data_IF_652757233199
#
_entry.id   IF_652757233199
#
_cell.length_a   1.000
_cell.length_b   1.000
_cell.length_c   1.000
_cell.angle_alpha   90.00
_cell.angle_beta   90.00
_cell.angle_gamma   90.00
#
_symmetry.space_group_name_H-M   'P 1'
#
loop_
_entity.id
_entity.type
_entity.pdbx_description
1 polymer ?
#
# COMPACT_ATOMS: atom_id res chain seq x y z
N UNK A 1 -17.50 9.43 11.57
CA UNK A 1 -17.08 8.13 11.64
C UNK A 1 -15.53 8.01 11.50
N UNK A 2 -14.88 7.71 12.31
CA UNK A 2 -13.33 7.31 11.76
C UNK A 2 -13.44 6.31 10.65
N UNK A 3 -12.34 6.24 10.24
CA UNK A 3 -12.04 5.49 9.21
C UNK A 3 -10.97 3.80 9.69
N UNK A 4 -11.39 2.56 9.76
CA UNK A 4 -10.52 1.90 10.48
C UNK A 4 -9.51 1.32 9.83
N UNK A 5 -8.58 1.85 10.19
CA UNK A 5 -6.85 1.38 9.14
C UNK A 5 -6.70 0.39 9.09
N UNK A 6 -7.22 -0.16 9.94
CA UNK A 6 -6.91 -1.71 10.02
C UNK A 6 -7.37 -2.41 8.70
N UNK A 7 -9.10 -2.62 8.67
CA UNK A 7 -9.70 -2.55 7.69
C UNK A 7 -9.15 -2.46 6.36
N UNK A 8 -8.64 -0.87 6.40
CA UNK A 8 -8.22 -0.90 4.88
C UNK A 8 -6.85 -1.55 4.04
N UNK A 9 -6.20 -1.07 5.35
CA UNK A 9 -4.96 -2.23 4.67
C UNK A 9 -5.42 -3.80 4.64
N UNK A 10 -6.33 -4.18 5.55
CA UNK A 10 -6.13 -5.58 5.21
C UNK A 10 -7.14 -5.72 3.68
N UNK A 11 -7.75 -4.75 3.47
CA UNK A 11 -8.11 -4.84 2.03
C UNK A 11 -7.62 -4.74 0.89
N UNK A 12 -6.43 -3.54 1.31
CA UNK A 12 -5.47 -3.31 0.43
C UNK A 12 -4.55 -4.68 0.04
N UNK A 13 -4.51 -5.41 1.13
CA UNK A 13 -3.13 -6.57 1.47
C UNK A 13 -3.89 -7.71 0.27
N UNK A 14 -5.06 -7.63 0.52
CA UNK A 14 -6.48 -9.16 -0.22
C UNK A 14 -6.05 -8.53 -1.86
N UNK A 15 -6.08 -6.76 -2.30
CA UNK A 15 -6.28 -6.63 -3.50
C UNK A 15 -4.93 -6.26 -4.14
N UNK A 16 -3.69 -6.48 -3.49
CA UNK A 16 -2.74 -7.04 -4.17
C UNK A 16 -2.37 -8.12 -4.04
N UNK A 17 -2.70 -9.20 -3.53
CA UNK A 17 -2.76 -10.23 -3.73
C UNK A 17 -2.02 -11.64 -2.70
N UNK A 18 -2.53 -10.50 -1.60
CA UNK A 18 -2.14 -10.87 -0.08
C UNK A 18 -1.11 -10.54 0.12
N UNK A 19 -0.48 -10.48 1.42
CA UNK A 19 0.73 -10.23 2.53
C UNK A 19 1.50 -10.98 1.82
N UNK A 20 1.73 -12.05 1.08
CA UNK A 20 2.95 -12.64 0.79
C UNK A 20 3.85 -11.89 -0.74
N UNK A 21 2.77 -11.52 -1.09
CA UNK A 21 2.92 -11.24 -2.35
C UNK A 21 3.75 -9.29 -2.26
N UNK A 22 3.63 -8.83 -0.97
CA UNK A 22 3.91 -7.61 -0.37
C UNK A 22 5.65 -7.69 -0.39
N UNK A 23 6.57 -7.29 -0.65
CA UNK A 23 7.92 -7.57 -0.24
C UNK A 23 8.56 -6.42 0.35
N UNK A 24 7.56 -5.12 0.23
CA UNK A 24 8.40 -3.67 0.86
C UNK A 24 7.28 -2.82 0.72
N UNK A 25 7.30 -1.93 1.39
CA UNK A 25 6.58 -0.69 1.30
C UNK A 25 6.89 0.30 2.16
N UNK A 26 6.67 1.66 1.43
CA UNK A 26 6.99 2.97 1.97
C UNK A 26 6.23 3.67 1.89
N UNK A 27 6.06 5.07 2.22
CA UNK A 27 5.08 5.68 1.34
C UNK A 27 5.88 7.31 1.55
N UNK A 28 5.32 8.34 0.57
CA UNK A 28 5.54 9.38 0.94
C UNK A 28 4.43 10.35 0.99
N UNK A 29 3.89 11.98 0.37
CA UNK A 29 3.40 12.76 1.62
C UNK A 29 1.82 12.22 0.88
N UNK A 30 1.24 12.06 0.04
CA UNK A 30 0.28 11.56 -1.12
C UNK A 30 -0.27 9.79 -0.92
N UNK A 31 1.13 9.38 -1.65
CA UNK A 31 1.08 7.77 -1.99
C UNK A 31 1.66 6.88 -1.35
N UNK A 32 1.14 5.47 -1.23
CA UNK A 32 2.21 4.09 -0.61
C UNK A 32 3.01 3.76 -2.22
N UNK A 33 3.92 3.48 -1.37
CA UNK A 33 4.78 2.81 -2.43
C UNK A 33 5.38 1.40 -2.09
N UNK A 34 4.90 0.59 -3.01
CA UNK A 34 5.15 -1.18 -2.72
C UNK A 34 5.64 -1.69 -3.80
N UNK A 35 6.73 -2.58 -3.21
CA UNK A 35 6.97 -3.51 -4.08
C UNK A 35 7.06 -4.78 -4.24
N UNK A 36 6.30 -5.79 -5.26
CA UNK A 36 5.17 -6.13 -5.05
C UNK A 36 6.05 -7.82 -5.64
N UNK A 37 6.25 -8.57 -5.08
CA UNK A 37 6.57 -10.09 -5.76
C UNK A 37 5.93 -10.42 -7.29
N UNK A 38 4.72 -9.96 -7.30
CA UNK A 38 4.03 -10.62 -8.52
C UNK A 38 2.94 -9.43 -8.64
N UNK A 39 3.58 -8.32 -9.76
CA UNK A 39 2.75 -7.44 -10.20
C UNK A 39 0.97 -7.65 -10.70
N UNK A 40 0.90 -9.12 -11.08
CA UNK A 40 -0.13 -9.66 -11.72
C UNK A 40 -1.14 -10.26 -11.50
N UNK A 41 -0.80 -10.07 -9.83
CA UNK A 41 -1.91 -10.60 -8.51
C UNK A 41 -2.74 -9.85 -7.87
N UNK A 42 -2.13 -8.36 -8.56
CA UNK A 42 -3.12 -6.90 -7.87
C UNK A 42 -4.20 -7.08 -8.65
N UNK A 43 -5.61 -6.88 -7.80
CA UNK A 43 -6.81 -6.77 -7.97
C UNK A 43 -6.93 -5.03 -8.28
N UNK A 44 -6.78 -4.67 -9.31
CA UNK A 44 -6.77 -2.93 -9.60
C UNK A 44 -8.33 -2.59 -9.67
N UNK A 45 -9.25 -3.38 -9.86
CA UNK A 45 -10.55 -2.53 -9.79
C UNK A 45 -10.99 -3.01 -8.24
N UNK A 46 -11.04 -3.86 -7.68
CA UNK A 46 -11.04 -4.27 -6.57
C UNK A 46 -10.45 -3.24 -5.34
N UNK A 47 -9.15 -3.06 -5.76
CA UNK A 47 -8.17 -1.97 -5.04
C UNK A 47 -8.59 -0.28 -5.39
N UNK A 48 -9.16 -0.02 -6.23
CA UNK A 48 -9.19 1.50 -6.66
C UNK A 48 -11.05 1.46 -5.99
N UNK A 49 -11.51 0.54 -5.47
CA UNK A 49 -13.02 0.59 -4.93
C UNK A 49 -12.60 0.76 -3.46
N UNK A 50 -11.51 0.60 -2.41
CA UNK A 50 -11.36 0.85 -1.15
C UNK A 50 -11.51 2.03 -0.67
N UNK A 51 -12.25 2.49 0.60
CA UNK A 51 -11.79 3.64 1.10
C UNK A 51 -10.72 4.18 1.06
N UNK A 52 -10.75 5.44 0.93
CA UNK A 52 -9.59 6.04 0.88
C UNK A 52 -8.78 6.22 -0.25
N UNK A 53 -8.49 5.30 -1.08
CA UNK A 53 -7.65 4.94 -2.47
C UNK A 53 -8.41 5.86 -2.92
N UNK A 54 -7.61 6.63 -3.74
CA UNK A 54 -8.03 7.94 -4.96
C UNK A 54 -7.71 7.17 -6.41
N UNK A 55 -6.56 6.53 -6.53
CA UNK A 55 -6.14 6.07 -7.85
C UNK A 55 -4.73 4.80 -7.60
N UNK A 56 -4.54 4.71 -8.54
CA UNK A 56 -3.62 3.08 -8.29
C UNK A 56 -2.67 2.85 -9.62
N UNK A 57 -1.24 3.13 -9.84
CA UNK A 57 -0.80 2.89 -10.61
C UNK A 57 0.29 2.15 -10.69
N UNK A 58 0.70 1.40 -11.56
CA UNK A 58 2.22 0.27 -10.91
C UNK A 58 3.47 1.41 -12.35
N UNK A 59 4.55 1.96 -11.93
CA UNK A 59 5.50 2.43 -12.83
C UNK A 59 6.87 2.71 -12.16
N UNK A 60 8.25 2.58 -12.20
CA UNK A 60 9.27 2.53 -12.11
C UNK A 60 9.68 0.96 -11.00
N UNK A 61 8.98 -0.02 -11.35
CA UNK A 61 9.28 -1.17 -11.02
C UNK A 61 8.28 -1.18 -9.45
N UNK A 62 7.60 -0.28 -9.10
CA UNK A 62 6.50 -0.16 -8.01
C UNK A 62 5.49 0.15 -8.37
N UNK A 63 4.40 -0.74 -7.25
CA UNK A 63 2.96 0.07 -7.33
C UNK A 63 2.41 0.80 -6.51
N UNK A 64 2.12 2.30 -6.73
CA UNK A 64 1.78 3.08 -6.13
C UNK A 64 0.20 3.04 -6.07
N UNK A 65 -0.13 3.65 -4.44
CA UNK A 65 -1.33 3.63 -3.96
C UNK A 65 -1.72 5.29 -3.73
N UNK A 66 -2.70 5.92 -4.41
CA UNK A 66 -2.94 7.19 -4.08
C UNK A 66 -3.87 7.14 -2.84
N UNK A 67 -3.49 8.21 -1.81
CA UNK A 67 -5.04 8.10 -0.81
C UNK A 67 -4.70 9.68 -0.12
N UNK A 68 -3.60 10.20 0.06
CA UNK A 68 -3.66 11.33 0.17
C UNK A 68 -2.41 12.02 1.87
N UNK A 69 -2.56 13.29 1.98
CA UNK A 69 -1.65 13.45 3.47
C UNK A 69 -2.62 12.97 4.51
N UNK A 70 -1.62 13.17 5.22
CA UNK A 70 -2.34 12.23 6.47
C UNK A 70 -2.51 10.86 6.95
N UNK A 71 -3.52 10.78 6.46
CA UNK A 71 -4.35 8.99 5.83
C UNK A 71 -3.21 8.42 5.49
N UNK A 72 -2.45 8.62 4.83
CA UNK A 72 -1.40 7.89 4.10
C UNK A 72 -0.81 7.09 4.89
N UNK A 73 0.07 8.14 5.78
CA UNK A 73 0.57 7.40 7.21
C UNK A 73 -0.09 6.43 7.96
N UNK A 74 -0.87 6.61 8.00
CA UNK A 74 -1.98 5.71 9.32
C UNK A 74 -2.06 4.32 8.30
N UNK A 75 -2.58 4.55 6.94
CA UNK A 75 -2.64 3.29 6.14
C UNK A 75 -1.41 2.66 6.28
N UNK A 76 -0.22 3.52 6.10
CA UNK A 76 1.00 2.75 5.57
C UNK A 76 1.07 1.67 7.30
N UNK A 77 0.93 2.53 8.40
CA UNK A 77 1.65 2.29 10.08
C UNK A 77 0.82 1.16 10.23
N UNK A 78 -0.67 0.82 9.63
CA UNK A 78 -1.84 -0.39 9.44
C UNK A 78 -0.73 -1.52 9.03
N UNK A 79 -0.30 -1.85 7.33
CA UNK A 79 0.08 -2.66 6.78
C UNK A 79 1.28 -2.98 7.12
N UNK A 80 2.36 -1.91 8.03
CA UNK A 80 3.14 -2.83 8.44
C UNK A 80 2.61 -3.68 10.02
N UNK A 81 1.62 -3.79 10.61
CA UNK A 81 1.41 -3.74 11.54
C UNK A 81 0.53 -5.50 10.88
N UNK A 82 0.45 -5.57 9.95
CA UNK A 82 0.03 -6.46 9.40
C UNK A 82 0.63 -7.24 8.64
N UNK A 83 1.88 -6.75 8.18
CA UNK A 83 2.74 -7.81 7.62
C UNK A 83 3.83 -8.03 7.99
N UNK A 84 4.01 -7.18 9.22
CA UNK A 84 5.45 -7.31 10.05
C UNK A 84 6.57 -6.55 9.62
N UNK A 85 6.11 -6.30 8.42
CA UNK A 85 7.40 -5.48 7.34
C UNK A 85 8.11 -4.08 8.25
N UNK A 86 9.79 -4.45 8.52
CA UNK A 86 10.39 -2.98 9.28
C UNK A 86 9.89 -1.74 8.29
N UNK A 87 10.56 -1.01 8.61
CA UNK A 87 10.28 1.18 8.58
C UNK A 87 11.16 0.88 6.96
N UNK A 88 10.58 1.48 6.09
CA UNK A 88 10.98 1.17 4.92
C UNK A 88 12.39 1.22 4.21
N UNK A 89 12.62 -0.06 3.39
CA UNK A 89 14.22 0.38 2.99
C UNK A 89 13.93 0.85 1.73
N UNK A 90 12.59 0.88 1.13
CA UNK A 90 12.55 1.08 -0.24
C UNK A 90 13.51 2.84 -0.78
N UNK A 91 12.41 3.25 0.49
CA UNK A 91 12.68 5.16 0.53
C UNK A 91 14.32 5.10 0.12
N UNK A 92 15.08 4.44 1.39
CA UNK A 92 16.46 4.68 1.47
C UNK A 92 16.97 3.90 0.40
N UNK A 93 16.93 2.80 -0.10
CA UNK A 93 17.33 2.65 -1.25
C UNK A 93 16.70 3.83 -2.56
N UNK A 94 16.08 4.18 -2.73
CA UNK A 94 15.87 4.98 -3.76
C UNK A 94 16.72 6.00 -3.43
N UNK A 95 17.36 6.25 -2.61
CA UNK A 95 18.14 7.79 -2.48
C UNK A 95 18.63 8.12 -3.85
#
# INVERSE_FOLDING_TARGET
MSHDYSTIASELLHSLGGADNLEQAAHCVTRLRLALKDPSRVDSATLNQIDLVKGSFFTGGLFQVVIGPGEVEKVYAALRQLTGLAASTIADVKQ
#
